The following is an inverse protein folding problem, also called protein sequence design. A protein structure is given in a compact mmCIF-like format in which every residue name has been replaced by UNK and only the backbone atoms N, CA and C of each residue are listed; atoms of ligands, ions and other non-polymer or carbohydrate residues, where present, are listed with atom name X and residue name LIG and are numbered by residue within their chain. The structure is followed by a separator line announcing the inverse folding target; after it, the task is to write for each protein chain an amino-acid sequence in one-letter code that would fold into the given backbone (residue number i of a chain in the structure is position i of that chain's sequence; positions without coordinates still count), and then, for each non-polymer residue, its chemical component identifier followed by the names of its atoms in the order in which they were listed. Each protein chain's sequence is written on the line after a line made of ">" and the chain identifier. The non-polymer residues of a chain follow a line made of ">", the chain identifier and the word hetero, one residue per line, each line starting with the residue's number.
data_IF_869380992189
#
_entry.id   IF_869380992189
#
_cell.length_a   1.000
_cell.length_b   1.000
_cell.length_c   1.000
_cell.angle_alpha   90.00
_cell.angle_beta   90.00
_cell.angle_gamma   90.00
#
_symmetry.space_group_name_H-M   'P 1'
#
loop_
_entity.id
_entity.type
_entity.pdbx_description
1 polymer ?
#
# COMPACT_ATOMS: atom_id res chain seq x y z
N UNK A 1 37.02 5.18 64.06
CA UNK A 1 36.97 4.90 62.77
C UNK A 1 36.29 3.34 61.98
N UNK A 2 35.27 3.35 62.08
CA UNK A 2 34.03 2.64 61.84
C UNK A 2 33.08 3.10 61.10
N UNK A 3 32.73 4.03 60.81
CA UNK A 3 31.89 5.01 59.77
C UNK A 3 32.37 4.88 58.61
N UNK A 4 33.24 5.03 58.10
CA UNK A 4 33.58 5.31 56.48
C UNK A 4 33.64 4.44 55.57
N UNK A 5 33.99 2.71 56.63
CA UNK A 5 34.10 1.66 55.40
C UNK A 5 32.11 0.96 55.64
N UNK A 6 31.29 1.09 56.13
CA UNK A 6 29.84 0.94 56.05
C UNK A 6 29.88 1.90 54.59
N UNK A 7 29.97 3.10 54.35
CA UNK A 7 29.36 4.33 53.68
C UNK A 7 29.73 3.27 52.19
N UNK A 8 31.39 2.80 52.38
CA UNK A 8 31.93 2.48 50.62
C UNK A 8 31.61 1.28 50.67
N UNK A 9 31.31 0.38 51.52
CA UNK A 9 30.22 -1.01 51.51
C UNK A 9 28.85 -0.69 50.64
N UNK A 10 27.83 0.32 51.55
CA UNK A 10 26.75 1.11 50.92
C UNK A 10 26.71 0.92 49.19
N UNK A 11 27.95 1.80 48.90
CA UNK A 11 28.28 2.44 47.16
C UNK A 11 28.71 1.07 46.90
N UNK A 12 29.56 0.07 46.79
CA UNK A 12 29.54 -1.04 46.71
C UNK A 12 28.05 -1.65 46.12
N UNK A 13 27.43 -2.06 46.79
CA UNK A 13 26.08 -2.52 47.05
C UNK A 13 25.28 -2.14 45.79
N UNK A 14 25.12 -0.72 45.47
CA UNK A 14 24.71 -0.09 44.82
C UNK A 14 25.01 0.25 43.05
N UNK A 15 26.18 -0.32 43.40
CA UNK A 15 26.57 -0.37 41.33
C UNK A 15 26.12 -2.41 40.95
N UNK A 16 25.58 -3.15 41.64
CA UNK A 16 25.17 -3.82 41.05
C UNK A 16 23.92 -4.42 40.33
N UNK A 17 22.85 -3.27 40.31
CA UNK A 17 21.63 -3.51 39.72
C UNK A 17 21.69 -2.67 38.23
N UNK A 18 22.47 -2.77 37.95
CA UNK A 18 22.18 -2.89 36.63
C UNK A 18 21.71 -3.79 35.53
N UNK A 19 20.74 -3.47 35.10
CA UNK A 19 19.19 -4.38 34.73
C UNK A 19 19.35 -5.17 33.51
N UNK A 20 20.02 -6.97 34.02
CA UNK A 20 19.54 -7.86 32.88
C UNK A 20 18.45 -7.59 32.24
N UNK A 21 18.53 -7.35 30.85
CA UNK A 21 17.36 -6.38 29.84
C UNK A 21 17.22 -8.23 29.19
N UNK A 22 16.26 -8.67 29.66
CA UNK A 22 15.67 -9.64 29.12
C UNK A 22 15.22 -9.54 27.70
N UNK A 23 16.55 -10.43 26.71
CA UNK A 23 15.67 -10.40 25.58
C UNK A 23 14.67 -11.33 25.15
N UNK A 24 13.70 -10.92 23.77
CA UNK A 24 13.20 -12.00 23.87
C UNK A 24 12.85 -12.43 22.57
N UNK A 25 13.36 -13.93 21.98
CA UNK A 25 13.28 -14.40 20.35
C UNK A 25 12.52 -14.30 19.82
N UNK A 26 11.69 -13.65 18.64
CA UNK A 26 10.41 -13.87 18.17
C UNK A 26 11.12 -14.64 17.23
N UNK A 27 10.51 -15.94 16.80
CA UNK A 27 10.94 -17.08 15.91
C UNK A 27 9.55 -16.53 14.86
N UNK A 28 10.84 -17.08 13.13
CA UNK A 28 10.01 -17.08 11.73
C UNK A 28 10.56 -17.85 11.28
N UNK A 29 10.21 -17.91 9.98
CA UNK A 29 11.09 -18.76 8.67
C UNK A 29 11.41 -18.15 7.74
N UNK A 30 11.95 -18.69 6.89
CA UNK A 30 12.66 -18.12 5.29
C UNK A 30 11.40 -18.61 4.37
N UNK A 31 10.85 -17.97 3.80
CA UNK A 31 9.16 -18.27 3.23
C UNK A 31 9.82 -18.60 1.88
N UNK A 32 10.74 -17.81 0.91
CA UNK A 32 10.99 -17.69 -0.37
C UNK A 32 12.30 -17.37 -0.68
N UNK A 33 12.75 -17.51 -1.45
CA UNK A 33 14.49 -17.20 -1.71
C UNK A 33 14.59 -16.36 -3.00
N UNK A 34 14.97 -15.16 -3.26
CA UNK A 34 14.76 -14.90 -5.22
C UNK A 34 16.45 -14.68 -5.26
N UNK A 35 17.13 -14.52 -6.39
CA UNK A 35 18.31 -13.82 -6.98
C UNK A 35 19.00 -12.79 -5.98
N UNK A 36 17.91 -11.88 -5.08
CA UNK A 36 18.40 -10.62 -4.97
C UNK A 36 18.06 -10.24 -3.32
N UNK A 37 16.80 -11.67 -2.79
CA UNK A 37 16.51 -10.88 -1.73
C UNK A 37 15.83 -12.72 -1.13
N UNK A 38 15.91 -12.28 0.14
CA UNK A 38 15.09 -13.61 1.02
C UNK A 38 14.05 -12.89 1.78
N UNK A 39 13.19 -13.57 1.60
CA UNK A 39 11.75 -13.63 2.01
C UNK A 39 11.53 -14.31 3.50
N UNK A 40 11.35 -13.75 4.37
CA UNK A 40 11.00 -14.32 6.00
C UNK A 40 9.49 -13.78 6.55
N UNK A 41 8.78 -14.97 6.94
CA UNK A 41 7.85 -14.92 7.56
C UNK A 41 7.42 -15.06 9.20
N UNK A 42 6.89 -14.40 10.24
CA UNK A 42 6.50 -14.46 11.02
C UNK A 42 5.26 -14.34 11.46
N UNK A 43 5.30 -14.65 12.79
CA UNK A 43 3.67 -14.59 13.27
C UNK A 43 3.03 -12.90 13.26
N UNK A 44 4.35 -12.21 14.06
CA UNK A 44 3.89 -10.65 13.56
C UNK A 44 5.24 -9.81 13.38
N UNK A 45 4.87 -8.64 12.41
CA UNK A 45 5.89 -8.30 12.17
C UNK A 45 6.20 -6.88 13.49
N UNK A 46 5.11 -6.74 14.01
CA UNK A 46 5.34 -5.29 15.13
C UNK A 46 6.23 -4.56 15.46
N UNK A 47 6.96 -5.58 15.75
CA UNK A 47 8.55 -5.06 16.69
C UNK A 47 9.57 -4.70 16.22
N UNK A 48 9.45 -6.05 14.53
CA UNK A 48 10.54 -5.79 13.89
C UNK A 48 10.69 -4.30 12.93
N UNK A 49 11.86 -3.31 12.79
CA UNK A 49 11.91 -2.70 11.93
C UNK A 49 12.70 -2.91 10.75
N UNK A 50 12.80 -2.18 9.78
CA UNK A 50 13.77 -1.54 8.42
C UNK A 50 15.19 -1.62 9.02
N UNK A 51 16.12 -2.18 8.39
CA UNK A 51 17.16 -1.83 9.09
C UNK A 51 17.70 -2.89 10.21
N UNK A 52 16.68 -3.71 10.78
CA UNK A 52 16.87 -4.49 11.69
C UNK A 52 17.59 -5.87 11.41
N UNK A 53 18.24 -6.66 11.95
CA UNK A 53 19.41 -7.88 12.05
C UNK A 53 18.07 -9.02 12.50
N UNK A 54 18.21 -9.81 11.88
CA UNK A 54 17.79 -11.43 11.78
C UNK A 54 18.79 -12.12 11.61
N UNK A 55 18.65 -13.08 12.84
CA UNK A 55 19.65 -13.96 13.20
C UNK A 55 18.92 -15.80 12.91
N UNK A 56 20.04 -16.47 12.61
CA UNK A 56 20.21 -17.93 13.23
C UNK A 56 20.61 -18.80 14.00
N UNK A 57 20.32 -19.68 14.13
CA UNK A 57 21.74 -19.93 15.41
C UNK A 57 21.99 -21.34 14.31
N UNK A 58 23.33 -20.87 14.68
CA UNK A 58 24.08 -22.24 14.96
C UNK A 58 25.35 -22.66 15.78
N UNK A 59 24.93 -24.37 16.12
CA UNK A 59 25.79 -24.60 17.10
C UNK A 59 25.33 -23.90 18.36
N UNK A 60 24.35 -23.95 18.76
CA UNK A 60 23.30 -22.92 19.90
C UNK A 60 23.75 -21.50 19.95
N UNK A 61 24.23 -20.76 19.07
CA UNK A 61 24.77 -19.44 19.10
C UNK A 61 23.80 -18.52 17.70
N UNK A 62 23.31 -17.52 18.29
CA UNK A 62 22.76 -16.84 17.41
C UNK A 62 23.74 -16.19 16.72
N UNK A 63 23.87 -16.11 14.79
CA UNK A 63 24.60 -15.23 14.37
C UNK A 63 23.49 -14.45 13.42
N UNK A 64 24.03 -13.16 13.35
CA UNK A 64 23.70 -12.00 12.03
C UNK A 64 23.39 -12.83 10.71
N UNK A 65 22.54 -12.59 10.34
CA UNK A 65 22.55 -13.19 9.16
C UNK A 65 22.14 -12.48 7.38
N UNK A 66 20.64 -11.70 8.36
CA UNK A 66 20.38 -10.69 7.40
C UNK A 66 19.65 -9.46 8.01
N UNK A 67 19.59 -8.34 7.11
CA UNK A 67 19.08 -6.90 7.77
C UNK A 67 17.84 -7.25 6.25
N UNK A 68 16.70 -6.72 7.44
CA UNK A 68 15.37 -6.24 6.64
C UNK A 68 15.62 -4.88 6.38
N UNK A 69 14.97 -5.32 4.66
CA UNK A 69 15.06 -4.07 3.84
C UNK A 69 13.40 -3.40 4.07
N UNK A 70 12.83 -4.29 3.98
CA UNK A 70 11.19 -3.79 3.80
C UNK A 70 10.41 -5.10 4.47
N UNK A 71 8.84 -3.97 5.03
CA UNK A 71 8.28 -5.15 6.07
C UNK A 71 6.51 -5.59 5.20
N UNK A 72 5.79 -6.34 5.55
CA UNK A 72 4.66 -6.11 5.88
C UNK A 72 4.47 -6.53 7.43
N UNK A 73 2.81 -7.01 7.43
CA UNK A 73 2.15 -7.42 8.98
C UNK A 73 2.56 -8.75 9.30
N UNK A 74 3.08 -9.60 8.18
CA UNK A 74 3.53 -11.07 8.71
C UNK A 74 5.06 -11.67 7.94
N UNK A 75 5.36 -10.35 7.14
CA UNK A 75 6.61 -10.94 6.42
C UNK A 75 7.53 -9.96 6.02
N UNK A 76 8.84 -10.13 5.98
CA UNK A 76 10.14 -9.01 5.82
C UNK A 76 10.73 -9.61 4.68
N UNK A 77 11.16 -9.06 3.91
CA UNK A 77 12.06 -8.74 2.59
C UNK A 77 13.49 -8.51 3.11
N UNK A 78 14.32 -9.72 3.46
CA UNK A 78 15.87 -9.24 3.69
C UNK A 78 16.74 -9.71 2.73
N UNK A 79 17.84 -8.94 2.98
CA UNK A 79 19.64 -8.66 2.44
C UNK A 79 20.12 -9.65 2.92
N UNK A 80 20.91 -10.48 2.53
CA UNK A 80 21.63 -11.43 3.35
C UNK A 80 23.22 -10.52 3.43
N UNK A 81 23.83 -10.82 5.00
CA UNK A 81 25.13 -10.05 5.28
C UNK A 81 25.95 -10.83 4.75
N UNK A 82 26.30 -12.10 4.21
CA UNK A 82 27.20 -12.94 4.40
C UNK A 82 27.02 -14.33 3.28
N UNK A 83 28.04 -14.58 2.60
CA UNK A 83 27.76 -16.02 1.78
C UNK A 83 27.26 -17.07 2.09
N UNK A 84 26.22 -17.33 2.54
CA UNK A 84 26.03 -18.53 3.77
C UNK A 84 24.66 -18.90 3.10
N UNK A 85 25.22 -19.88 2.71
CA UNK A 85 23.86 -21.02 1.97
C UNK A 85 22.94 -20.85 2.92
N UNK A 86 21.01 -20.26 2.38
CA UNK A 86 20.39 -20.22 3.60
C UNK A 86 18.89 -21.25 2.48
N UNK A 87 18.66 -21.81 2.97
CA UNK A 87 17.31 -22.70 2.63
C UNK A 87 16.21 -21.92 3.32
N UNK A 88 15.09 -22.33 1.66
CA UNK A 88 13.52 -22.59 2.25
C UNK A 88 13.01 -22.95 3.37
N UNK A 89 11.83 -23.05 4.86
CA UNK A 89 11.99 -23.12 6.21
C UNK A 89 13.20 -23.47 7.23
N UNK A 90 14.26 -22.32 6.83
CA UNK A 90 15.34 -22.20 7.55
C UNK A 90 14.89 -21.35 8.93
N UNK A 91 15.25 -21.56 9.82
CA UNK A 91 14.65 -20.97 11.53
C UNK A 91 15.12 -19.36 11.13
N UNK A 92 14.60 -18.11 11.51
CA UNK A 92 15.75 -16.61 11.85
C UNK A 92 14.56 -16.41 12.95
N UNK A 93 15.11 -15.96 13.49
CA UNK A 93 15.05 -15.23 14.93
C UNK A 93 15.67 -13.75 14.60
N UNK A 94 14.32 -13.16 15.19
CA UNK A 94 14.57 -11.54 15.72
C UNK A 94 14.80 -11.47 16.88
N UNK A 95 15.35 -10.40 17.73
CA UNK A 95 15.96 -10.02 19.01
C UNK A 95 15.41 -8.98 19.01
N UNK A 96 14.31 -9.06 20.03
CA UNK A 96 12.81 -7.97 20.61
C UNK A 96 13.29 -7.44 22.40
N UNK A 97 13.86 -6.26 22.70
CA UNK A 97 13.82 -5.85 23.87
C UNK A 97 12.70 -4.90 24.67
N UNK A 98 12.32 -5.71 25.38
CA UNK A 98 10.22 -5.20 25.78
C UNK A 98 11.24 -3.38 26.52
N UNK A 99 10.91 -2.69 26.03
CA UNK A 99 10.77 -1.24 26.47
C UNK A 99 9.23 -1.37 27.39
N UNK A 100 8.92 -1.22 28.25
CA UNK A 100 8.10 -0.68 29.34
C UNK A 100 7.10 0.05 28.27
N UNK A 101 5.67 0.09 28.86
CA UNK A 101 4.68 0.52 27.70
C UNK A 101 4.58 2.14 28.19
N UNK A 102 5.15 2.86 27.14
CA UNK A 102 5.41 4.28 27.53
C UNK A 102 4.29 5.11 25.89
N UNK A 103 3.32 5.61 26.07
CA UNK A 103 2.69 6.32 24.76
C UNK A 103 3.21 6.86 24.00
N UNK A 104 3.70 6.21 22.50
CA UNK A 104 4.73 7.54 21.62
C UNK A 104 3.98 7.28 20.42
N UNK A 105 3.32 8.72 20.34
CA UNK A 105 3.79 9.45 19.27
C UNK A 105 3.42 8.87 17.27
N UNK A 106 1.87 9.31 17.11
CA UNK A 106 1.57 9.18 15.73
C UNK A 106 2.35 9.91 14.94
N UNK A 107 3.69 9.73 14.70
CA UNK A 107 4.65 10.18 13.53
C UNK A 107 5.56 8.97 12.96
N UNK A 108 5.61 8.42 12.56
CA UNK A 108 6.24 7.76 11.14
C UNK A 108 6.04 6.47 10.62
N UNK A 109 4.59 6.96 10.03
CA UNK A 109 3.94 5.58 9.06
C UNK A 109 3.41 6.03 7.96
N UNK A 110 4.10 6.93 6.85
CA UNK A 110 3.82 6.89 5.53
C UNK A 110 5.27 6.68 4.71
N UNK A 111 5.76 5.07 5.03
CA UNK A 111 6.06 4.11 3.72
C UNK A 111 5.74 3.37 3.64
N UNK A 112 5.56 3.40 1.90
CA UNK A 112 5.36 2.34 1.25
C UNK A 112 3.59 1.66 1.79
N UNK A 113 3.12 2.38 0.77
CA UNK A 113 1.99 2.11 0.40
C UNK A 113 1.43 2.61 -1.06
N UNK A 114 1.98 1.93 -2.11
CA UNK A 114 2.20 1.82 -3.42
C UNK A 114 1.06 0.79 -3.86
N UNK A 115 -0.21 0.73 -3.31
CA UNK A 115 -1.10 0.37 -3.82
C UNK A 115 -2.56 0.36 -2.63
N UNK A 116 -3.67 0.38 -3.14
CA UNK A 116 -4.72 0.74 -2.80
C UNK A 116 -4.93 1.85 -1.99
N UNK A 117 -5.36 2.97 -2.46
CA UNK A 117 -5.87 3.92 -1.86
C UNK A 117 -7.46 3.61 -1.61
N UNK A 118 -7.91 3.88 0.23
CA UNK A 118 -8.84 3.09 0.73
C UNK A 118 -9.78 4.06 0.13
N UNK A 119 -10.61 3.60 -0.46
CA UNK A 119 -11.99 4.02 -1.41
C UNK A 119 -12.38 4.30 -0.01
N UNK A 120 -12.91 5.49 0.68
CA UNK A 120 -13.70 5.52 1.62
C UNK A 120 -15.22 5.40 1.40
N UNK A 121 -15.33 4.12 2.14
CA UNK A 121 -16.99 3.91 1.97
C UNK A 121 -18.26 4.96 2.49
N UNK A 122 -17.31 5.69 2.83
CA UNK A 122 -18.24 6.99 3.84
C UNK A 122 -18.98 7.50 2.54
N UNK A 123 -17.68 7.92 1.09
CA UNK A 123 -18.16 8.75 0.18
C UNK A 123 -19.42 7.91 -0.89
N UNK A 124 -20.01 6.78 -0.48
CA UNK A 124 -20.33 6.31 -0.83
C UNK A 124 -22.46 5.93 -0.36
N UNK A 125 -22.00 7.10 0.57
CA UNK A 125 -23.63 6.09 1.40
C UNK A 125 -23.98 7.38 1.64
N UNK A 126 -23.30 8.59 1.51
CA UNK A 126 -23.89 10.02 2.03
C UNK A 126 -24.91 10.05 0.61
N UNK A 127 -25.23 9.73 -0.61
CA UNK A 127 -26.01 10.02 -1.66
C UNK A 127 -26.90 9.70 -1.31
N UNK A 128 -27.73 8.84 -0.77
CA UNK A 128 -28.59 8.82 -0.21
C UNK A 128 -30.16 9.30 0.37
N UNK A 129 -29.88 10.23 0.10
CA UNK A 129 -31.21 11.48 0.42
C UNK A 129 -30.59 13.06 0.19
N UNK A 130 -32.01 13.25 -0.85
CA UNK A 130 -32.30 14.85 -1.44
C UNK A 130 -31.31 14.75 -2.35
N UNK A 131 -32.12 15.46 -3.77
CA UNK A 131 -31.52 16.11 -4.57
C UNK A 131 -30.74 17.13 -4.34
N UNK A 132 -29.64 16.75 -4.10
CA UNK A 132 -28.52 18.05 -3.98
C UNK A 132 -28.03 18.12 -5.39
N UNK A 133 -28.33 19.59 -4.79
CA UNK A 133 -27.95 21.15 -5.97
C UNK A 133 -26.32 20.22 -5.84
N UNK A 134 -25.82 20.48 -6.58
CA UNK A 134 -24.55 20.06 -7.53
C UNK A 134 -23.57 21.11 -6.85
N UNK A 135 -23.12 20.61 -5.17
CA UNK A 135 -22.57 21.43 -4.84
C UNK A 135 -21.10 21.34 -5.22
N UNK A 136 -20.75 22.58 -5.63
CA UNK A 136 -18.83 22.68 -6.45
C UNK A 136 -18.37 22.78 -4.98
N UNK A 137 -17.47 21.59 -5.42
CA UNK A 137 -16.35 20.80 -4.69
C UNK A 137 -14.98 20.64 -5.18
N UNK A 138 -13.71 21.63 -4.99
CA UNK A 138 -12.10 21.65 -4.84
C UNK A 138 -11.24 21.49 -3.96
N UNK A 139 -10.89 19.97 -4.28
CA UNK A 139 -9.52 19.82 -3.23
C UNK A 139 -8.40 19.17 -3.84
N UNK A 140 -7.27 19.95 -3.24
CA UNK A 140 -6.20 19.46 -3.87
C UNK A 140 -4.62 18.58 -2.81
N UNK A 141 -3.76 18.10 -3.37
CA UNK A 141 -2.99 17.93 -2.34
C UNK A 141 -1.71 18.03 -3.12
N UNK A 142 -0.18 18.95 -2.95
CA UNK A 142 0.79 18.29 -3.05
C UNK A 142 1.42 17.94 -2.44
N UNK A 143 2.47 16.71 -2.50
CA UNK A 143 3.35 16.75 -1.63
C UNK A 143 4.66 16.83 -2.49
N UNK A 144 5.79 16.33 -1.36
CA UNK A 144 6.97 16.25 -1.52
C UNK A 144 7.38 15.39 -0.42
N UNK A 145 8.00 14.73 -0.92
CA UNK A 145 9.19 13.49 -0.63
C UNK A 145 10.78 13.36 -0.75
N UNK A 146 11.75 13.13 -0.28
CA UNK A 146 13.08 12.68 -0.52
C UNK A 146 13.20 11.56 0.82
N UNK A 147 13.85 10.75 -0.26
CA UNK A 147 14.37 9.69 0.34
C UNK A 147 16.00 9.20 0.27
N UNK A 148 16.78 9.28 1.32
CA UNK A 148 18.31 8.82 1.37
C UNK A 148 19.08 7.96 1.88
N UNK A 149 19.78 7.37 1.33
CA UNK A 149 20.52 6.15 1.75
C UNK A 149 22.05 6.32 1.89
N UNK A 150 22.66 6.18 3.16
CA UNK A 150 23.99 7.09 2.97
C UNK A 150 24.22 5.27 3.17
N UNK A 151 25.61 4.86 2.93
CA UNK A 151 26.38 3.80 3.25
C UNK A 151 28.07 3.70 3.63
N UNK A 152 28.56 2.97 4.66
CA UNK A 152 29.41 2.86 4.75
C UNK A 152 30.42 1.62 4.46
N UNK A 153 29.52 1.08 3.49
CA UNK A 153 30.21 -0.01 3.27
C UNK A 153 30.35 -0.77 1.72
N UNK A 154 30.75 0.99 0.59
CA UNK A 154 30.82 0.75 -0.42
C UNK A 154 30.21 0.50 -1.62
N UNK A 155 28.15 0.61 -0.52
CA UNK A 155 27.37 0.73 -1.96
C UNK A 155 26.97 2.18 -2.12
N UNK A 156 26.68 2.39 -3.10
CA UNK A 156 26.31 3.59 -3.39
C UNK A 156 25.00 4.19 -2.47
N UNK A 157 25.64 5.72 -2.39
CA UNK A 157 24.53 6.59 -2.05
C UNK A 157 23.17 6.66 -2.80
N UNK A 158 21.89 7.09 -2.60
CA UNK A 158 21.03 7.10 -3.33
C UNK A 158 20.26 8.49 -2.60
N UNK A 159 19.81 9.11 -3.89
CA UNK A 159 18.46 9.96 -2.98
C UNK A 159 17.60 9.85 -3.90
N UNK A 160 16.52 9.25 -3.49
CA UNK A 160 15.46 9.73 -4.33
C UNK A 160 14.04 10.59 -3.74
N UNK A 161 13.70 11.42 -4.94
CA UNK A 161 12.62 13.06 -4.65
C UNK A 161 11.26 12.09 -5.27
N UNK A 162 10.39 12.50 -5.07
CA UNK A 162 8.91 11.90 -5.24
C UNK A 162 8.23 12.97 -5.17
N UNK A 163 7.10 13.65 -6.30
CA UNK A 163 6.89 14.67 -5.85
C UNK A 163 5.14 14.14 -6.20
N UNK A 164 4.20 14.51 -5.67
CA UNK A 164 2.95 14.00 -5.81
C UNK A 164 1.79 15.21 -5.85
N UNK A 165 0.76 15.26 -7.20
CA UNK A 165 -0.22 16.22 -7.07
C UNK A 165 -1.19 15.44 -7.35
N UNK A 166 -2.15 15.89 -6.69
CA UNK A 166 -3.89 15.26 -6.48
C UNK A 166 -4.52 16.31 -6.51
N UNK A 167 -5.37 16.60 -7.60
CA UNK A 167 -6.13 17.35 -7.42
C UNK A 167 -7.35 17.13 -8.14
N UNK A 168 -8.86 17.02 -7.50
CA UNK A 168 -10.28 16.77 -7.54
C UNK A 168 -11.37 18.38 -7.66
N UNK A 169 -11.85 18.36 -8.79
CA UNK A 169 -13.16 19.42 -9.15
C UNK A 169 -14.33 18.42 -9.42
N UNK A 170 -15.38 18.89 -7.86
CA UNK A 170 -16.89 18.05 -8.69
C UNK A 170 -17.31 19.13 -8.80
N UNK A 171 -17.96 19.06 -9.79
CA UNK A 171 -19.10 19.81 -10.60
C UNK A 171 -19.07 20.74 -10.72
N UNK A 172 -17.52 20.87 -11.46
CA UNK A 172 -17.39 22.35 -12.06
C UNK A 172 -18.18 23.34 -12.43
N UNK A 173 -18.21 24.54 -11.60
CA UNK A 173 -19.35 25.89 -12.01
C UNK A 173 -20.46 25.32 -11.84
N UNK A 174 -21.03 24.45 -11.30
CA UNK A 174 -21.86 23.99 -10.88
C UNK A 174 -22.65 22.72 -12.26
N UNK A 175 -21.81 22.71 -12.90
CA UNK A 175 -21.89 21.57 -14.27
C UNK A 175 -22.15 20.58 -13.90
N UNK A 176 -22.75 19.50 -14.84
CA UNK A 176 -22.60 17.93 -15.01
C UNK A 176 -20.85 17.18 -14.52
N UNK A 177 -19.93 18.07 -14.75
CA UNK A 177 -18.67 18.07 -15.08
C UNK A 177 -17.72 17.50 -13.80
N UNK A 178 -16.85 16.97 -13.35
CA UNK A 178 -16.14 16.11 -12.48
C UNK A 178 -14.82 16.40 -12.90
N UNK A 179 -13.76 16.76 -12.66
CA UNK A 179 -12.30 15.91 -13.10
C UNK A 179 -11.40 15.40 -11.92
N UNK A 180 -10.90 14.47 -11.92
CA UNK A 180 -9.91 13.97 -10.87
C UNK A 180 -8.52 13.48 -11.83
N UNK A 181 -7.35 13.75 -10.85
CA UNK A 181 -6.09 13.55 -10.91
C UNK A 181 -5.52 12.71 -10.06
N UNK A 182 -4.36 12.36 -10.22
CA UNK A 182 -3.46 12.18 -9.04
C UNK A 182 -2.66 11.09 -10.01
N UNK A 183 -1.21 12.11 -9.61
CA UNK A 183 0.21 11.68 -10.43
C UNK A 183 1.15 11.95 -9.66
N UNK A 184 2.20 11.05 -9.81
CA UNK A 184 3.61 11.11 -9.14
C UNK A 184 4.68 10.87 -9.98
N UNK A 185 5.39 11.95 -9.79
CA UNK A 185 7.19 12.01 -10.61
C UNK A 185 7.95 11.61 -9.11
N UNK A 186 8.53 10.68 -9.47
CA UNK A 186 9.92 10.10 -9.01
C UNK A 186 10.78 9.87 -9.41
N UNK A 187 12.10 10.14 -9.21
CA UNK A 187 13.34 10.16 -9.52
C UNK A 187 14.21 9.75 -8.73
N UNK A 188 15.37 9.45 -9.05
CA UNK A 188 16.98 8.86 -8.78
C UNK A 188 17.64 10.02 -9.05
N UNK A 189 18.98 10.60 -7.99
CA UNK A 189 19.62 11.62 -8.71
C UNK A 189 20.49 10.90 -10.35
N UNK A 190 20.57 9.63 -10.28
CA UNK A 190 21.61 9.12 -10.89
C UNK A 190 20.12 8.31 -12.72
N UNK A 191 19.12 8.98 -12.15
CA UNK A 191 18.18 8.63 -13.39
C UNK A 191 17.64 9.41 -14.87
N UNK A 192 18.55 10.37 -14.83
CA UNK A 192 18.13 11.70 -15.57
C UNK A 192 18.22 11.36 -17.05
N UNK A 193 19.05 10.67 -17.56
CA UNK A 193 19.33 10.65 -18.80
C UNK A 193 18.19 9.49 -18.84
N UNK A 194 17.67 8.29 -18.67
CA UNK A 194 16.60 7.56 -18.51
C UNK A 194 15.89 8.43 -18.75
N UNK A 195 14.92 9.05 -17.75
CA UNK A 195 13.71 10.05 -18.01
C UNK A 195 14.02 10.80 -19.41
N UNK A 196 14.71 11.73 -19.53
CA UNK A 196 14.73 12.35 -20.68
C UNK A 196 14.29 11.18 -21.68
N UNK A 197 15.05 10.10 -22.01
CA UNK A 197 14.42 9.07 -22.98
C UNK A 197 12.94 8.64 -22.60
N UNK A 198 12.94 8.28 -21.61
CA UNK A 198 11.04 8.20 -21.13
C UNK A 198 10.55 8.58 -20.22
N UNK A 199 9.90 9.42 -20.35
CA UNK A 199 9.19 10.36 -18.64
C UNK A 199 8.66 9.08 -18.12
N UNK A 200 8.22 8.43 -19.16
CA UNK A 200 7.17 7.43 -17.76
C UNK A 200 8.02 6.67 -16.93
N UNK A 201 9.30 6.71 -16.81
CA UNK A 201 10.51 6.09 -16.36
C UNK A 201 10.25 6.59 -14.73
N UNK A 202 9.99 8.10 -14.53
CA UNK A 202 9.67 8.84 -13.09
C UNK A 202 8.46 9.34 -13.39
N UNK A 203 7.58 9.50 -14.12
CA UNK A 203 6.26 9.84 -14.32
C UNK A 203 5.18 8.85 -14.41
N UNK A 204 4.54 8.57 -13.55
CA UNK A 204 3.12 7.68 -12.76
C UNK A 204 1.84 8.61 -12.98
N UNK A 205 0.86 8.44 -13.69
CA UNK A 205 0.04 8.27 -13.75
C UNK A 205 -1.21 7.15 -13.20
N UNK A 206 -1.66 7.59 -11.85
CA UNK A 206 -2.72 6.51 -11.12
C UNK A 206 -3.68 6.63 -12.04
N UNK A 207 -4.19 8.42 -11.66
CA UNK A 207 -5.67 8.48 -12.18
C UNK A 207 -5.70 10.07 -12.88
N UNK A 208 -6.40 10.33 -14.28
CA UNK A 208 -6.53 11.13 -14.55
C UNK A 208 -8.14 11.29 -15.67
N UNK A 209 -9.20 11.65 -15.05
CA UNK A 209 -9.91 11.56 -15.62
C UNK A 209 -11.27 12.64 -15.46
N UNK A 210 -12.26 12.56 -16.59
CA UNK A 210 -13.19 13.63 -16.01
C UNK A 210 -14.98 12.50 -16.06
N UNK A 211 -15.23 13.11 -14.92
CA UNK A 211 -16.62 12.24 -14.90
C UNK A 211 -17.92 13.36 -15.38
N UNK A 212 -18.71 13.09 -15.98
CA UNK A 212 -19.91 13.74 -16.55
C UNK A 212 -21.13 12.62 -15.89
N UNK A 213 -22.13 13.53 -15.13
CA UNK A 213 -23.26 13.12 -14.44
C UNK A 213 -24.35 13.33 -15.70
N UNK A 214 -24.87 12.02 -16.78
CA UNK A 214 -25.76 12.60 -16.83
C UNK A 214 -27.49 12.24 -16.59
N UNK A 215 -27.90 12.03 -15.57
CA UNK A 215 -28.41 12.16 -14.37
C UNK A 215 -28.11 11.81 -13.26
N UNK A 216 -29.35 12.35 -12.12
CA UNK A 216 -28.62 11.25 -10.46
C UNK A 216 -28.60 10.48 -10.47
N UNK A 217 -28.21 9.48 -11.61
CA UNK A 217 -28.22 8.08 -11.14
C UNK A 217 -27.48 7.35 -12.22
N UNK A 218 -27.32 8.00 -13.22
CA UNK A 218 -26.15 7.39 -14.24
C UNK A 218 -24.84 8.69 -14.66
N UNK A 219 -24.04 7.64 -14.09
CA UNK A 219 -22.61 8.75 -14.77
C UNK A 219 -21.62 8.04 -15.35
N UNK A 220 -21.32 8.70 -16.47
CA UNK A 220 -19.70 7.75 -17.32
C UNK A 220 -18.61 8.83 -16.89
N UNK A 221 -17.65 8.07 -17.04
CA UNK A 221 -16.13 8.88 -16.73
C UNK A 221 -15.38 8.15 -17.94
N UNK A 222 -14.58 9.18 -18.62
CA UNK A 222 -13.53 8.86 -18.96
C UNK A 222 -12.15 9.26 -19.39
N UNK A 223 -11.27 8.54 -19.09
CA UNK A 223 -9.83 8.80 -18.78
C UNK A 223 -9.18 7.18 -17.93
N UNK A 224 -8.23 7.73 -17.42
CA UNK A 224 -7.88 6.26 -16.43
C UNK A 224 -8.05 6.59 -15.24
N UNK A 225 -8.92 5.66 -14.38
CA UNK A 225 -9.49 5.95 -13.37
C UNK A 225 -9.53 4.27 -12.87
N UNK A 226 -9.72 3.84 -11.69
CA UNK A 226 -9.88 2.45 -10.70
C UNK A 226 -11.36 2.67 -10.81
N UNK A 227 -12.22 1.43 -11.26
CA UNK A 227 -13.49 1.32 -11.20
C UNK A 227 -13.62 0.26 -9.48
N UNK A 228 -14.36 1.41 -7.84
CA UNK A 228 -14.54 0.93 -7.05
C UNK A 228 -14.80 -0.24 -6.68
N UNK A 229 -16.30 -0.73 -7.69
CA UNK A 229 -16.94 -1.97 -8.02
C UNK A 229 -15.85 -3.26 -7.86
N UNK A 230 -15.14 -3.12 -8.85
CA UNK A 230 -13.94 -3.67 -9.66
C UNK A 230 -12.75 -3.77 -9.18
N UNK A 231 -12.08 -3.08 -7.75
CA UNK A 231 -11.15 -2.84 -7.90
C UNK A 231 -9.67 -3.15 -7.81
N UNK A 232 -9.55 -4.58 -8.14
CA UNK A 232 -8.39 -5.70 -8.46
C UNK A 232 -8.28 -5.58 -10.09
N UNK A 233 -9.32 -5.47 -10.52
CA UNK A 233 -8.82 -5.29 -11.90
C UNK A 233 -7.53 -4.37 -12.52
N UNK A 234 -7.60 -3.30 -11.24
CA UNK A 234 -6.39 -1.83 -12.07
C UNK A 234 -7.41 -1.06 -12.39
N UNK A 235 -6.57 0.15 -12.65
CA UNK A 235 -7.22 0.66 -13.68
C UNK A 235 -7.25 1.14 -14.93
N UNK A 236 -8.16 1.43 -15.53
CA UNK A 236 -8.20 1.22 -17.24
C UNK A 236 -8.28 2.96 -17.81
N UNK A 237 -7.65 2.82 -18.72
CA UNK A 237 -7.52 3.79 -19.80
C UNK A 237 -8.60 4.12 -20.62
N UNK A 238 -9.90 4.21 -20.18
CA UNK A 238 -10.93 4.02 -21.39
C UNK A 238 -12.36 5.08 -20.87
N UNK A 239 -13.48 4.37 -20.86
CA UNK A 239 -14.60 4.80 -20.68
C UNK A 239 -15.50 3.81 -19.75
N UNK A 240 -15.91 4.64 -18.31
CA UNK A 240 -17.31 3.72 -17.98
C UNK A 240 -18.46 4.34 -17.78
N UNK A 241 -19.25 3.55 -17.84
CA UNK A 241 -20.73 4.18 -17.41
C UNK A 241 -21.13 2.81 -16.24
N UNK A 242 -21.96 3.69 -15.27
CA UNK A 242 -22.98 3.03 -14.20
C UNK A 242 -24.36 3.70 -13.79
N UNK A 243 -25.16 2.59 -14.02
CA UNK A 243 -26.44 3.12 -13.62
C UNK A 243 -26.71 2.71 -12.16
N UNK A 244 -27.27 3.63 -11.24
CA UNK A 244 -27.62 3.00 -9.81
C UNK A 244 -29.24 3.00 -9.79
N UNK A 245 -29.75 1.80 -9.13
CA UNK A 245 -31.00 1.53 -8.96
C UNK A 245 -31.28 1.27 -7.48
N UNK A 246 -31.57 2.39 -6.69
CA UNK A 246 -31.46 1.87 -5.43
C UNK A 246 -30.47 1.31 -4.61
N UNK A 247 -30.29 0.43 -4.44
CA UNK A 247 -29.21 -0.25 -3.49
C UNK A 247 -28.37 -1.46 -4.73
N UNK A 248 -28.60 -1.04 -5.74
CA UNK A 248 -27.82 -1.93 -6.99
C UNK A 248 -27.15 -0.58 -7.91
N UNK A 249 -26.18 -1.28 -8.62
CA UNK A 249 -25.30 -0.60 -9.29
C UNK A 249 -25.00 -1.73 -10.60
N UNK A 250 -25.33 -0.90 -11.31
CA UNK A 250 -24.92 -1.66 -12.78
C UNK A 250 -23.95 -1.11 -13.83
N UNK A 251 -22.92 -1.46 -14.23
CA UNK A 251 -22.16 -0.67 -15.24
C UNK A 251 -21.24 -1.62 -16.10
N UNK A 252 -20.73 -0.62 -17.10
CA UNK A 252 -19.80 -1.50 -17.97
C UNK A 252 -18.34 -0.56 -18.31
N UNK A 253 -17.31 -1.52 -18.71
CA UNK A 253 -15.92 -0.86 -18.53
C UNK A 253 -15.53 -1.30 -20.48
N UNK A 254 -15.05 -0.30 -20.68
CA UNK A 254 -13.94 -0.07 -22.37
C UNK A 254 -12.90 0.35 -22.27
N UNK A 255 -11.83 -0.48 -22.52
CA UNK A 255 -10.35 0.63 -21.77
C UNK A 255 -9.64 -0.24 -21.96
N UNK A 256 -8.00 0.37 -22.18
CA UNK A 256 -6.48 -0.34 -22.20
C UNK A 256 -6.35 -0.27 -20.48
N UNK A 257 -5.67 -1.47 -20.20
CA UNK A 257 -5.12 -1.36 -18.86
C UNK A 257 -3.61 -1.10 -18.81
N UNK A 258 -3.16 -0.12 -18.09
CA UNK A 258 -1.92 0.60 -18.26
C UNK A 258 -0.86 -0.44 -18.28
N UNK A 259 0.01 -0.38 -18.11
CA UNK A 259 1.43 -0.90 -17.86
C UNK A 259 1.98 -1.23 -16.62
N UNK A 260 1.93 -2.54 -16.34
CA UNK A 260 2.30 -2.67 -15.10
C UNK A 260 3.39 -2.52 -14.62
N UNK A 261 4.26 -1.94 -15.37
CA UNK A 261 5.66 -1.80 -15.13
C UNK A 261 6.07 -0.19 -14.80
N UNK A 262 5.82 0.66 -16.01
CA UNK A 262 5.82 1.94 -15.98
C UNK A 262 4.66 2.72 -15.73
N UNK A 263 3.67 2.26 -15.65
CA UNK A 263 1.97 2.66 -15.45
C UNK A 263 1.97 3.68 -16.82
N UNK A 264 2.61 3.91 -18.05
CA UNK A 264 1.97 4.18 -19.40
C UNK A 264 0.76 3.60 -19.90
N UNK A 265 0.32 4.47 -21.22
CA UNK A 265 -0.34 3.54 -21.99
C UNK A 265 -0.03 2.25 -22.46
N UNK A 266 -0.78 1.45 -22.20
CA UNK A 266 -0.80 0.01 -23.25
C UNK A 266 -1.99 -0.57 -24.22
N UNK A 267 -1.79 0.19 -25.21
CA UNK A 267 -3.18 0.01 -26.26
C UNK A 267 -3.00 -1.42 -26.92
N UNK A 268 -2.22 -2.30 -26.41
CA UNK A 268 -2.07 -3.23 -26.88
C UNK A 268 -3.31 -4.17 -26.07
N UNK A 269 -3.28 -4.08 -24.81
CA UNK A 269 -4.22 -5.09 -23.54
C UNK A 269 -5.35 -4.38 -23.41
N UNK A 270 -6.40 -4.60 -24.22
CA UNK A 270 -7.86 -3.84 -24.17
C UNK A 270 -8.62 -5.24 -22.98
N UNK A 271 -9.36 -4.19 -22.19
CA UNK A 271 -10.22 -4.65 -20.98
C UNK A 271 -11.76 -4.20 -21.54
N UNK A 272 -12.15 -5.05 -22.07
CA UNK A 272 -14.03 -4.90 -21.92
C UNK A 272 -14.68 -5.59 -20.77
N UNK A 273 -15.84 -5.11 -20.06
CA UNK A 273 -17.01 -5.52 -19.26
C UNK A 273 -17.63 -5.44 -18.76
N UNK A 274 -19.06 -5.85 -18.15
CA UNK A 274 -19.94 -5.24 -17.35
C UNK A 274 -19.66 -5.94 -15.73
N UNK A 275 -20.40 -4.97 -14.92
CA UNK A 275 -20.55 -5.66 -13.81
C UNK A 275 -21.41 -4.93 -12.59
N UNK A 276 -22.00 -6.13 -11.79
CA UNK A 276 -23.26 -5.70 -11.19
C UNK A 276 -22.85 -5.18 -9.66
N UNK A 277 -23.27 -4.50 -8.48
CA UNK A 277 -23.26 -4.45 -7.57
C UNK A 277 -24.23 -4.33 -6.73
N UNK A 278 -24.40 -4.91 -5.39
CA UNK A 278 -25.45 -4.52 -4.51
C UNK A 278 -24.73 -3.89 -3.10
N UNK A 279 -25.17 -2.64 -2.95
CA UNK A 279 -24.70 -2.22 -1.70
C UNK A 279 -25.72 -1.72 -0.57
N UNK A 280 -25.45 -1.49 0.78
CA UNK A 280 -26.27 -1.86 1.56
C UNK A 280 -25.95 -0.99 3.28
N UNK A 281 -26.59 -1.10 3.82
CA UNK A 281 -26.42 -1.02 5.34
C UNK A 281 -26.86 -2.37 6.51
N UNK A 282 -26.47 -2.87 7.43
CA UNK A 282 -27.01 -3.99 8.42
C UNK A 282 -26.74 -3.27 9.58
N UNK A 283 -27.41 -3.12 10.37
CA UNK A 283 -27.20 -2.67 11.60
C UNK A 283 -25.99 -1.17 11.52
N UNK A 284 -26.66 -0.17 10.65
CA UNK A 284 -25.19 0.56 10.70
C UNK A 284 -23.96 0.38 10.15
N UNK A 285 -23.36 -1.05 9.73
CA UNK A 285 -22.73 -1.44 9.29
C UNK A 285 -22.34 -1.55 7.66
N UNK A 286 -21.80 -0.93 7.11
CA UNK A 286 -21.92 -1.04 5.31
C UNK A 286 -21.28 -2.18 5.28
N UNK A 287 -21.61 -2.77 4.14
CA UNK A 287 -21.67 -3.96 2.97
C UNK A 287 -21.54 -3.72 1.45
N UNK A 288 -20.55 -4.12 0.85
CA UNK A 288 -20.74 -3.86 -0.93
C UNK A 288 -20.20 -5.38 -1.34
N UNK A 289 -21.16 -6.36 -2.40
CA UNK A 289 -20.97 -7.16 -2.66
C UNK A 289 -21.12 -6.78 -4.79
N UNK A 290 -19.49 -7.28 -5.42
CA UNK A 290 -19.64 -6.77 -6.58
C UNK A 290 -19.82 -8.15 -7.25
N UNK A 291 -20.17 -7.93 -8.44
CA UNK A 291 -19.47 -9.58 -9.25
C UNK A 291 -19.23 -8.70 -11.04
N UNK A 292 -18.49 -9.33 -11.58
CA UNK A 292 -18.42 -9.07 -13.12
C UNK A 292 -17.79 -9.82 -14.02
N UNK A 293 -18.52 -9.78 -15.51
CA UNK A 293 -17.85 -10.35 -16.36
C UNK A 293 -16.65 -9.95 -17.10
N UNK A 294 -15.81 -10.22 -17.10
CA UNK A 294 -14.64 -9.27 -17.98
C UNK A 294 -13.99 -10.05 -19.23
N UNK A 295 -13.27 -9.27 -20.74
CA UNK A 295 -12.70 -9.91 -21.16
C UNK A 295 -11.37 -8.98 -22.01
N UNK A 296 -10.01 -9.83 -21.54
CA UNK A 296 -9.06 -9.37 -21.60
C UNK A 296 -8.83 -9.62 -23.22
N UNK A 297 -8.00 -8.47 -23.98
CA UNK A 297 -7.36 -8.84 -25.74
C UNK A 297 -6.22 -8.17 -25.78
N UNK A 298 -4.99 -9.31 -26.05
CA UNK A 298 -4.21 -8.65 -26.20
C UNK A 298 -3.53 -8.64 -27.77
N UNK A 299 -3.16 -7.58 -28.18
CA UNK A 299 -3.70 -6.70 -29.52
C UNK A 299 -5.07 -7.58 -30.46
N UNK A 300 -5.30 -8.45 -31.08
CA UNK A 300 -6.39 -8.98 -31.59
C UNK A 300 -6.76 -10.08 -31.07
N UNK A 301 -5.80 -10.97 -30.09
CA UNK A 301 -6.39 -12.15 -29.85
C UNK A 301 -6.82 -11.96 -27.91
N UNK A 302 -7.83 -12.92 -27.91
CA UNK A 302 -8.81 -12.91 -26.54
C UNK A 302 -7.46 -13.44 -25.97
N UNK A 303 -6.95 -12.64 -24.80
CA UNK A 303 -5.82 -13.56 -23.75
C UNK A 303 -6.49 -14.27 -22.99
N UNK A 304 -7.78 -13.57 -22.36
CA UNK A 304 -8.33 -14.61 -21.50
C UNK A 304 -9.94 -13.82 -21.12
N UNK A 305 -11.02 -14.90 -20.38
CA UNK A 305 -12.08 -14.03 -19.94
C UNK A 305 -12.28 -14.24 -18.52
N UNK A 306 -12.93 -13.85 -17.93
CA UNK A 306 -12.97 -14.30 -16.23
C UNK A 306 -14.19 -13.56 -15.46
N UNK A 307 -14.56 -14.21 -14.60
CA UNK A 307 -15.55 -13.85 -13.54
C UNK A 307 -14.73 -13.21 -12.25
N UNK A 308 -15.23 -12.37 -11.91
CA UNK A 308 -14.57 -11.49 -11.12
C UNK A 308 -15.80 -10.92 -10.08
N UNK A 309 -15.66 -11.67 -8.42
CA UNK A 309 -16.01 -11.21 -7.82
C UNK A 309 -15.35 -10.47 -6.23
N UNK A 310 -16.09 -9.34 -5.24
CA UNK A 310 -15.58 -8.74 -4.63
C UNK A 310 -16.61 -8.72 -3.23
N UNK A 311 -16.58 -8.35 -1.80
CA UNK A 311 -17.26 -8.05 -1.20
C UNK A 311 -16.54 -7.49 -0.22
N UNK A 312 -16.51 -6.07 0.14
CA UNK A 312 -16.38 -5.30 1.38
C UNK A 312 -17.41 -5.36 2.37
N UNK A 313 -16.82 -4.90 3.90
CA UNK A 313 -18.06 -5.33 4.56
C UNK A 313 -17.02 -4.32 5.77
N UNK A 314 -17.86 -3.86 6.70
CA UNK A 314 -17.52 -2.88 7.64
C UNK A 314 -17.79 -4.02 9.25
N UNK A 315 -17.30 -4.63 9.70
CA UNK A 315 -17.71 -5.59 10.69
C UNK A 315 -17.62 -4.95 11.99
N UNK A 316 -16.95 -4.16 12.36
CA UNK A 316 -17.20 -3.43 13.51
C UNK A 316 -16.75 -1.82 13.25
N UNK A 317 -16.50 -0.69 14.32
CA UNK A 317 -16.05 0.29 14.51
C UNK A 317 -14.65 -0.11 14.44
N UNK A 318 -13.75 0.81 13.10
CA UNK A 318 -12.37 0.85 12.95
C UNK A 318 -12.41 -0.82 12.28
N UNK A 319 -13.19 -1.59 11.86
CA UNK A 319 -12.85 -2.75 11.34
C UNK A 319 -13.52 -3.58 10.27
N UNK A 320 -12.38 -3.82 9.03
CA UNK A 320 -13.29 -3.58 7.52
C UNK A 320 -12.79 -4.66 7.53
N UNK A 321 -13.59 -5.58 6.17
CA UNK A 321 -13.42 -6.75 5.51
C UNK A 321 -13.74 -6.63 3.60
N UNK A 322 -12.15 -7.41 3.79
CA UNK A 322 -12.04 -7.25 2.02
C UNK A 322 -11.93 -8.63 1.70
N UNK A 323 -12.74 -9.22 0.56
CA UNK A 323 -12.21 -10.29 -0.38
C UNK A 323 -12.73 -10.46 -1.95
N UNK A 324 -11.72 -10.56 -2.75
CA UNK A 324 -11.81 -10.77 -3.99
C UNK A 324 -11.78 -11.68 -4.68
#
# INVERSE_FOLDING_TARGET
>A
MRRPILILFYIMISISIFGQTKFEYLEGNVSFISSQNIYTKFSSTKDIKVGDTLYFVNNGSFQPRLIVSSLSSISCICNSISEVTINVNDKVYFKSIKKGKDKESAAATILLQDSIIPISLEDSIKQNRRKVPSIENYSGKIGISSFSGFSNNGMEDFLRMRYVVSLKADHYKKSKFSAETYIAFTHKQDQWEEIKKNIFVGLKIYNLSIKYDYSDNTSMVLGRKFNRYIANIGAIDGFQIQHKMGRFTIGGIAGSKQDPINYGFNPSLIQVGAFASHAGKIDNKMYQSSIALMQQFNGSKTDRRFLYFQHNNTLAKNLYSFAS
#
